data_IF_826816980796
#
_entry.id   IF_826816980796
#
_cell.length_a   1.000
_cell.length_b   1.000
_cell.length_c   1.000
_cell.angle_alpha   90.00
_cell.angle_beta   90.00
_cell.angle_gamma   90.00
#
_symmetry.space_group_name_H-M   'P 1'
#
loop_
_entity.id
_entity.type
_entity.pdbx_description
1 polymer ?
#
# COMPACT_ATOMS: atom_id res chain seq x y z
N UNK A 1 -25.48 9.01 -30.39
CA UNK A 1 -24.66 8.35 -30.91
C UNK A 1 -23.98 7.78 -29.58
N UNK A 2 -24.09 6.44 -29.73
CA UNK A 2 -23.75 5.64 -28.66
C UNK A 2 -21.79 5.68 -28.45
N UNK A 3 -21.49 6.88 -27.57
CA UNK A 3 -19.94 6.40 -27.02
C UNK A 3 -19.53 4.94 -27.16
N UNK A 4 -18.24 4.39 -28.22
CA UNK A 4 -18.01 3.04 -27.94
C UNK A 4 -17.42 2.74 -26.80
N UNK A 5 -17.68 1.68 -25.82
CA UNK A 5 -16.86 1.13 -25.11
C UNK A 5 -16.18 0.87 -25.00
N UNK A 6 -14.29 1.75 -24.89
CA UNK A 6 -12.73 1.48 -25.14
C UNK A 6 -12.91 0.70 -23.75
N UNK A 7 -12.58 -0.90 -24.15
CA UNK A 7 -11.82 -1.25 -23.35
C UNK A 7 -10.72 -1.45 -23.01
N UNK A 8 -10.49 -1.24 -21.86
CA UNK A 8 -9.28 -1.06 -21.09
C UNK A 8 -8.60 -2.43 -21.59
N UNK A 9 -7.49 -1.94 -22.31
CA UNK A 9 -6.14 -3.12 -23.41
C UNK A 9 -5.56 -3.50 -21.42
N UNK A 10 -5.52 -2.63 -20.33
CA UNK A 10 -4.95 -3.04 -18.89
C UNK A 10 -5.36 -3.30 -17.94
N UNK A 11 -5.70 -3.58 -16.86
CA UNK A 11 -6.24 -3.61 -15.52
C UNK A 11 -5.38 -2.18 -15.10
N UNK A 12 -6.75 -1.69 -14.77
CA UNK A 12 -5.58 -0.43 -14.15
C UNK A 12 -5.05 -0.31 -12.60
N UNK A 13 -4.18 0.50 -12.62
CA UNK A 13 -3.61 0.76 -11.14
C UNK A 13 -4.88 2.05 -10.30
N UNK A 14 -4.67 1.21 -9.26
CA UNK A 14 -5.76 2.47 -8.41
C UNK A 14 -5.29 2.90 -7.28
N UNK A 15 -5.22 3.68 -7.13
CA UNK A 15 -4.29 4.44 -5.83
C UNK A 15 -5.96 4.66 -5.13
N UNK A 16 -6.05 5.10 -3.74
CA UNK A 16 -6.64 5.54 -2.69
C UNK A 16 -5.92 6.03 -1.67
N UNK A 17 -6.24 7.61 -0.77
CA UNK A 17 -5.89 8.71 0.22
C UNK A 17 -6.62 8.66 1.17
N UNK A 18 -6.40 8.29 2.45
CA UNK A 18 -7.34 8.67 3.34
C UNK A 18 -6.73 9.53 4.27
N UNK A 19 -7.23 10.79 4.16
CA UNK A 19 -7.09 12.24 4.36
C UNK A 19 -8.24 12.70 5.63
N UNK A 20 -7.80 13.38 6.47
CA UNK A 20 -9.04 13.55 7.73
C UNK A 20 -10.08 14.90 6.76
N UNK A 21 -9.54 15.51 5.72
CA UNK A 21 -10.87 16.04 4.64
C UNK A 21 -11.98 14.99 3.65
N UNK A 22 -11.32 13.45 3.75
CA UNK A 22 -11.65 12.58 3.02
C UNK A 22 -11.18 11.64 2.50
N UNK A 23 -11.94 10.51 1.96
CA UNK A 23 -11.55 9.69 0.61
C UNK A 23 -11.49 10.32 -0.78
N UNK A 24 -10.12 10.31 -1.21
CA UNK A 24 -9.42 9.71 -2.62
C UNK A 24 -9.44 8.89 -3.42
N UNK A 25 -9.72 9.23 -4.83
CA UNK A 25 -9.69 7.66 -5.10
C UNK A 25 -9.32 7.95 -6.54
N UNK A 26 -8.32 7.84 -7.49
CA UNK A 26 -7.79 7.58 -8.20
C UNK A 26 -7.46 6.13 -9.55
N UNK A 27 -7.79 6.07 -10.73
CA UNK A 27 -7.39 5.33 -10.79
C UNK A 27 -6.65 5.84 -12.76
N UNK A 28 -5.52 4.41 -12.92
CA UNK A 28 -4.45 4.96 -13.84
C UNK A 28 -4.16 3.60 -14.67
N UNK A 29 -3.59 4.25 -15.94
CA UNK A 29 -3.16 3.10 -16.79
C UNK A 29 -1.59 3.41 -17.13
N UNK A 30 -0.76 2.46 -16.98
CA UNK A 30 0.75 2.60 -17.70
C UNK A 30 1.03 2.37 -19.20
N UNK A 31 0.85 3.54 -19.77
CA UNK A 31 1.15 3.59 -21.35
C UNK A 31 2.33 2.82 -21.80
N UNK A 32 2.62 2.92 -22.74
CA UNK A 32 3.72 1.87 -23.83
C UNK A 32 5.04 2.54 -23.73
N UNK A 33 5.00 3.79 -23.60
CA UNK A 33 6.12 4.92 -22.87
C UNK A 33 6.65 5.06 -21.75
N UNK A 34 6.12 4.25 -20.52
CA UNK A 34 6.03 4.42 -19.05
C UNK A 34 5.53 5.59 -18.44
N UNK A 35 4.82 6.31 -19.06
CA UNK A 35 4.16 7.30 -18.57
C UNK A 35 2.62 6.76 -17.80
N UNK A 36 1.55 7.19 -16.54
CA UNK A 36 0.63 6.82 -16.64
C UNK A 36 -0.61 8.24 -16.86
N UNK A 37 -1.45 7.77 -17.59
CA UNK A 37 -2.39 7.83 -17.90
C UNK A 37 -3.52 8.19 -16.94
N UNK A 38 -3.86 9.07 -16.23
CA UNK A 38 -5.12 9.34 -15.62
C UNK A 38 -6.29 8.93 -16.23
N UNK A 39 -7.15 7.68 -15.81
CA UNK A 39 -8.35 7.62 -16.06
C UNK A 39 -9.37 8.18 -15.30
N UNK A 40 -9.22 8.68 -14.34
CA UNK A 40 -10.55 8.98 -13.41
C UNK A 40 -9.75 9.05 -11.99
N UNK A 41 -10.42 10.60 -11.23
CA UNK A 41 -10.48 11.13 -9.98
C UNK A 41 -12.16 10.79 -9.36
N UNK A 42 -11.93 10.37 -7.81
CA UNK A 42 -13.48 10.34 -7.13
C UNK A 42 -12.54 10.90 -6.25
N UNK A 43 -13.52 11.39 -5.56
CA UNK A 43 -13.57 11.94 -3.85
C UNK A 43 -14.58 11.91 -3.20
N UNK A 44 -14.66 11.44 -1.74
CA UNK A 44 -15.89 11.75 -0.97
C UNK A 44 -15.78 13.13 -0.65
N UNK A 45 -17.39 13.45 0.04
CA UNK A 45 -17.44 14.53 0.93
C UNK A 45 -16.58 13.90 2.14
N UNK A 46 -16.85 15.66 2.62
CA UNK A 46 -15.89 15.64 4.24
C UNK A 46 -16.97 14.26 5.15
N UNK A 47 -15.63 13.75 6.13
CA UNK A 47 -16.71 12.69 6.81
C UNK A 47 -15.46 12.72 7.76
N UNK A 48 -15.91 12.37 9.27
CA UNK A 48 -15.35 12.71 10.34
C UNK A 48 -14.42 10.99 11.03
N UNK A 49 -14.39 10.03 10.40
CA UNK A 49 -13.39 9.02 10.32
C UNK A 49 -12.42 8.93 10.43
N UNK A 50 -11.50 9.81 10.20
CA UNK A 50 -10.05 10.38 9.96
C UNK A 50 -9.71 11.46 10.96
N UNK A 51 -8.90 11.46 11.83
CA UNK A 51 -8.20 12.44 12.45
C UNK A 51 -6.74 12.88 12.25
N UNK A 52 -6.49 13.15 11.91
CA UNK A 52 -4.74 13.88 11.62
C UNK A 52 -3.96 12.41 11.49
N UNK A 53 -4.59 11.88 10.15
CA UNK A 53 -4.09 9.90 9.61
C UNK A 53 -4.57 9.28 10.32
N UNK A 54 -5.07 9.32 11.29
CA UNK A 54 -5.76 7.94 11.99
C UNK A 54 -6.97 7.58 11.97
N UNK A 55 -7.55 6.22 11.68
CA UNK A 55 -8.86 5.85 11.45
C UNK A 55 -9.51 6.34 12.74
N UNK A 56 -10.46 6.94 12.96
CA UNK A 56 -11.42 6.66 14.30
C UNK A 56 -12.29 5.58 14.30
N UNK A 57 -12.82 5.94 13.15
CA UNK A 57 -14.39 4.61 12.81
C UNK A 57 -14.03 4.15 11.79
N UNK A 58 -13.33 2.77 11.96
CA UNK A 58 -12.94 1.80 10.77
C UNK A 58 -14.42 1.09 9.87
N UNK A 59 -15.46 1.43 10.65
CA UNK A 59 -16.47 1.27 9.47
C UNK A 59 -17.05 2.05 8.70
N UNK A 60 -17.35 2.93 9.12
CA UNK A 60 -17.52 4.65 8.46
C UNK A 60 -16.60 4.67 7.42
N UNK A 61 -15.08 4.76 7.49
CA UNK A 61 -13.90 4.42 6.60
C UNK A 61 -13.87 3.64 5.57
N UNK A 62 -14.48 2.17 5.82
CA UNK A 62 -14.53 1.26 5.01
C UNK A 62 -15.83 1.44 3.68
N UNK A 63 -16.91 1.74 4.26
CA UNK A 63 -18.18 2.52 3.37
C UNK A 63 -17.91 3.97 3.06
N UNK A 64 -17.10 4.58 3.12
CA UNK A 64 -16.59 5.35 2.28
C UNK A 64 -15.74 5.24 1.35
N UNK A 65 -14.70 4.71 1.67
CA UNK A 65 -13.96 4.15 0.66
C UNK A 65 -14.59 3.05 -0.54
N UNK A 66 -15.73 2.22 -0.21
CA UNK A 66 -16.97 1.50 -1.15
C UNK A 66 -17.21 2.28 -2.01
N UNK A 67 -17.74 3.46 -1.32
CA UNK A 67 -18.53 4.35 -2.45
C UNK A 67 -17.65 5.39 -2.94
N UNK A 68 -16.47 5.39 -3.07
CA UNK A 68 -15.64 6.19 -3.63
C UNK A 68 -14.97 5.33 -4.93
N UNK A 69 -14.70 4.42 -4.58
CA UNK A 69 -14.37 2.94 -5.34
C UNK A 69 -15.16 2.42 -6.39
N UNK A 70 -17.02 3.08 -5.78
CA UNK A 70 -17.74 2.13 -6.86
C UNK A 70 -18.32 3.61 -7.91
N UNK A 71 -17.91 4.77 -6.94
CA UNK A 71 -18.57 5.61 -7.84
C UNK A 71 -16.74 5.82 -9.43
N UNK A 72 -15.88 5.81 -8.56
CA UNK A 72 -14.27 5.44 -9.45
C UNK A 72 -14.63 4.33 -10.73
N UNK A 73 -14.99 3.34 -10.60
CA UNK A 73 -14.94 2.32 -11.23
C UNK A 73 -16.49 2.11 -12.67
N UNK A 74 -17.28 3.24 -11.80
CA UNK A 74 -18.78 3.32 -12.71
C UNK A 74 -17.88 4.74 -13.96
N UNK A 75 -17.01 5.41 -13.42
CA UNK A 75 -16.80 6.79 -14.54
C UNK A 75 -15.42 5.68 -15.17
N UNK A 76 -14.15 5.05 -14.75
CA UNK A 76 -13.70 4.53 -15.65
C UNK A 76 -14.17 2.96 -16.52
N UNK A 77 -15.64 2.63 -16.44
CA UNK A 77 -16.47 1.80 -16.55
C UNK A 77 -15.72 1.01 -16.70
N UNK A 78 -15.11 0.26 -15.55
CA UNK A 78 -14.70 -1.15 -14.80
C UNK A 78 -15.79 -1.73 -14.57
N UNK A 79 -15.58 -3.07 -14.16
CA UNK A 79 -17.05 -3.77 -13.43
C UNK A 79 -16.32 -4.07 -11.97
N UNK A 80 -14.92 -4.21 -12.02
CA UNK A 80 -14.42 -4.33 -10.55
C UNK A 80 -13.28 -3.58 -10.33
N UNK A 81 -12.62 -3.24 -9.35
CA UNK A 81 -11.21 -2.57 -9.49
C UNK A 81 -10.63 -3.71 -8.62
N UNK A 82 -9.37 -4.25 -9.00
CA UNK A 82 -9.13 -5.34 -8.58
C UNK A 82 -8.09 -5.51 -7.81
N UNK A 83 -7.48 -4.21 -7.43
CA UNK A 83 -6.63 -4.19 -6.07
C UNK A 83 -6.29 -2.40 -5.78
N UNK A 84 -6.09 -1.59 -4.91
CA UNK A 84 -5.69 -0.84 -4.67
C UNK A 84 -4.57 -0.68 -3.95
N UNK A 85 -3.53 0.37 -4.44
CA UNK A 85 -2.97 1.29 -3.40
C UNK A 85 -3.00 2.22 -2.55
N UNK A 86 -2.90 1.80 -0.82
CA UNK A 86 -3.57 2.50 -0.11
C UNK A 86 -2.35 3.47 0.54
N UNK A 87 -2.53 4.77 0.68
CA UNK A 87 -1.18 5.21 1.60
C UNK A 87 -2.09 5.94 2.93
N UNK A 88 -1.26 4.89 3.60
CA UNK A 88 -1.10 4.87 5.30
C UNK A 88 -0.51 5.77 5.97
N UNK A 89 -1.17 6.99 6.69
CA UNK A 89 -0.39 7.89 7.03
C UNK A 89 -0.41 8.14 8.73
N UNK A 90 -0.08 8.37 9.82
CA UNK A 90 -0.18 8.82 10.70
C UNK A 90 0.71 9.26 11.74
N UNK A 91 -0.16 9.99 12.73
CA UNK A 91 1.49 10.11 13.82
C UNK A 91 2.17 8.93 14.91
N UNK A 92 1.42 8.29 14.86
CA UNK A 92 2.03 6.97 15.17
C UNK A 92 2.84 5.96 14.72
N UNK A 93 2.72 6.47 13.25
CA UNK A 93 3.85 5.60 12.46
C UNK A 93 4.95 6.21 12.37
N UNK A 94 6.36 4.95 12.26
CA UNK A 94 7.48 5.27 12.78
C UNK A 94 8.48 4.08 11.81
N UNK A 95 9.35 4.83 11.21
CA UNK A 95 10.27 4.23 10.78
C UNK A 95 11.43 3.70 11.36
N UNK A 96 11.74 2.62 11.78
CA UNK A 96 12.82 1.68 12.66
C UNK A 96 13.61 0.77 12.17
N UNK A 97 15.21 1.95 11.97
CA UNK A 97 16.22 0.59 11.58
C UNK A 97 16.65 -0.45 12.62
N UNK A 98 16.91 -1.86 12.18
CA UNK A 98 16.62 -2.67 12.97
C UNK A 98 17.79 -4.08 12.01
N UNK A 99 18.86 -4.68 12.66
CA UNK A 99 19.78 -5.49 11.75
C UNK A 99 19.62 -6.85 12.35
N UNK A 100 19.87 -7.87 11.51
CA UNK A 100 20.21 -9.36 11.47
C UNK A 100 21.62 -9.63 11.42
N UNK A 101 22.39 -10.08 11.90
CA UNK A 101 23.75 -10.78 11.13
C UNK A 101 23.85 -12.70 11.46
N UNK A 102 24.47 -13.32 10.35
CA UNK A 102 24.46 -14.51 10.59
C UNK A 102 26.02 -15.00 10.62
N UNK A 103 26.84 -15.33 11.23
CA UNK A 103 28.14 -15.97 11.14
C UNK A 103 27.97 -17.30 9.88
N UNK A 104 28.43 -17.29 8.54
CA UNK A 104 28.17 -18.82 7.51
C UNK A 104 30.01 -19.17 7.80
N UNK A 105 29.93 -20.44 8.73
CA UNK A 105 31.21 -20.82 9.02
C UNK A 105 31.72 -21.61 7.64
N UNK A 106 30.55 -21.97 6.65
CA UNK A 106 31.45 -22.16 5.10
C UNK A 106 31.00 -21.10 3.84
N UNK A 107 31.68 -20.78 2.96
CA UNK A 107 31.62 -20.29 1.78
C UNK A 107 30.40 -21.30 1.21
N UNK A 108 28.58 -20.62 1.53
CA UNK A 108 27.67 -21.54 0.82
C UNK A 108 26.86 -19.88 0.18
N UNK A 109 26.42 -20.72 -0.95
CA UNK A 109 25.75 -19.72 -1.52
C UNK A 109 24.31 -19.02 -0.64
N UNK A 110 23.74 -17.87 -0.59
CA UNK A 110 22.55 -17.21 0.10
C UNK A 110 22.04 -17.23 -0.70
N UNK A 111 21.21 -18.19 0.09
CA UNK A 111 19.86 -18.58 -0.48
C UNK A 111 18.31 -17.43 0.23
N UNK A 112 17.27 -17.61 -0.86
CA UNK A 112 16.02 -16.88 -0.16
C UNK A 112 15.74 -17.32 1.57
N UNK A 113 15.88 -18.71 1.79
CA UNK A 113 15.22 -18.98 3.09
C UNK A 113 16.00 -18.45 4.06
N UNK A 114 17.67 -18.26 3.72
CA UNK A 114 18.13 -17.34 4.86
C UNK A 114 17.78 -15.86 5.34
N UNK A 115 17.60 -15.20 3.85
CA UNK A 115 16.82 -13.81 4.02
C UNK A 115 15.64 -13.65 4.79
N UNK A 116 14.50 -14.60 4.33
CA UNK A 116 13.30 -14.85 5.00
C UNK A 116 13.68 -15.14 6.74
N UNK A 117 14.57 -15.53 6.95
CA UNK A 117 14.84 -15.69 8.09
C UNK A 117 15.61 -14.97 9.49
N UNK A 118 16.26 -14.25 8.30
CA UNK A 118 16.89 -13.21 9.09
C UNK A 118 15.67 -11.49 8.91
N UNK A 119 14.67 -11.72 7.87
CA UNK A 119 13.51 -10.96 8.13
C UNK A 119 13.05 -10.87 9.49
N UNK A 120 12.57 -12.07 9.51
CA UNK A 120 11.74 -12.87 10.51
C UNK A 120 12.22 -12.48 11.58
N UNK A 121 13.67 -12.39 12.43
CA UNK A 121 14.33 -12.10 13.38
C UNK A 121 14.65 -10.59 13.41
N UNK A 122 14.18 -9.87 12.22
CA UNK A 122 13.90 -8.48 12.33
C UNK A 122 12.89 -7.75 13.16
N UNK A 123 11.87 -8.67 12.43
CA UNK A 123 10.31 -8.49 13.24
C UNK A 123 10.35 -8.42 14.42
N UNK A 124 10.37 -9.71 14.86
CA UNK A 124 10.82 -10.34 16.37
C UNK A 124 11.72 -9.60 17.55
N UNK A 125 12.63 -8.81 16.46
CA UNK A 125 13.63 -7.78 17.62
C UNK A 125 12.38 -6.73 17.98
N UNK A 126 11.45 -6.03 16.86
CA UNK A 126 11.06 -5.07 16.62
C UNK A 126 9.80 -5.13 18.03
N UNK A 127 9.08 -6.28 17.71
CA UNK A 127 7.84 -6.38 18.33
C UNK A 127 8.85 -6.84 20.07
N UNK A 128 9.10 -7.22 19.77
CA UNK A 128 10.12 -7.45 21.68
C UNK A 128 10.26 -6.38 22.53
N UNK A 129 10.95 -5.51 21.59
CA UNK A 129 11.27 -3.91 21.82
C UNK A 129 10.08 -3.20 22.40
N UNK A 130 8.80 -3.30 21.47
CA UNK A 130 7.86 -2.12 21.59
C UNK A 130 6.84 -3.17 21.23
N UNK A 131 6.43 -3.29 22.48
CA UNK A 131 5.27 -4.54 22.67
C UNK A 131 3.91 -4.26 22.22
N UNK A 132 3.30 -2.51 21.98
CA UNK A 132 2.36 -2.12 21.72
C UNK A 132 2.27 -1.56 20.19
N UNK A 133 3.38 -2.47 19.37
CA UNK A 133 3.68 -1.51 18.52
C UNK A 133 3.65 -2.71 17.13
N UNK A 134 2.27 -2.56 16.21
CA UNK A 134 2.36 -3.75 15.23
C UNK A 134 3.10 -3.33 14.06
N UNK A 135 3.75 -4.35 13.57
CA UNK A 135 4.98 -4.01 11.94
C UNK A 135 4.01 -4.53 10.85
N UNK A 136 4.19 -3.24 10.29
CA UNK A 136 2.94 -3.05 9.22
C UNK A 136 3.64 -3.58 8.20
N UNK A 137 4.93 -3.34 7.93
CA UNK A 137 5.96 -3.74 6.75
C UNK A 137 7.35 -3.88 6.92
N UNK A 138 7.96 -4.84 6.29
CA UNK A 138 9.58 -5.24 6.59
C UNK A 138 10.28 -4.96 4.98
N UNK A 139 10.92 -3.75 4.94
CA UNK A 139 11.44 -3.37 3.66
C UNK A 139 13.01 -3.79 3.83
N UNK A 140 14.13 -4.34 3.59
CA UNK A 140 15.67 -4.40 3.02
C UNK A 140 15.65 -3.37 2.51
N UNK A 141 16.56 -2.71 3.03
CA UNK A 141 17.70 -1.52 2.94
C UNK A 141 18.40 -1.86 2.22
N UNK A 142 19.59 -2.93 2.50
CA UNK A 142 20.63 -3.33 2.32
C UNK A 142 21.04 -4.93 2.77
N UNK A 143 22.12 -5.47 2.01
CA UNK A 143 22.58 -6.20 2.56
C UNK A 143 24.07 -6.22 2.20
N UNK A 144 25.21 -6.73 3.84
CA UNK A 144 26.57 -6.68 3.50
C UNK A 144 26.92 -8.17 3.65
N UNK A 145 28.14 -8.11 2.96
CA UNK A 145 28.65 -9.23 3.12
C UNK A 145 30.05 -9.23 3.57
N UNK A 146 30.45 -9.58 4.66
CA UNK A 146 31.85 -9.45 5.36
C UNK A 146 32.81 -10.21 4.60
N UNK A 147 33.52 -10.10 3.60
CA UNK A 147 34.61 -10.87 3.28
C UNK A 147 36.15 -10.71 3.44
#
# INVERSE_FOLDING_TARGET
MAKKRQILQSVPLVAVDLGSHGVRAMAAEMTTGGLLRILGVETSNKFECVERGIVTNTSDAGFMINEVLKKLSNRVRVEALPSAFVCVGGRTMQVVAVHSTRDQVRRKEIAQPLLDAMEVECKQKIEARNPDVAVLDLVPYFYKLDG
#
